data_IF_506531533141
#
_entry.id   IF_506531533141
#
_cell.length_a   1.000
_cell.length_b   1.000
_cell.length_c   1.000
_cell.angle_alpha   90.00
_cell.angle_beta   90.00
_cell.angle_gamma   90.00
#
_symmetry.space_group_name_H-M   'P 1'
#
loop_
_entity.id
_entity.type
_entity.pdbx_description
1 polymer ?
#
# COMPACT_ATOMS: atom_id res chain seq x y z
N UNK A 1 -10.04 5.46 7.70
CA UNK A 1 -10.12 4.25 7.21
C UNK A 1 -10.27 3.27 8.49
N UNK A 2 -10.75 2.03 8.02
CA UNK A 2 -10.61 1.08 8.98
C UNK A 2 -9.94 0.18 9.12
N UNK A 3 -8.85 -0.20 9.54
CA UNK A 3 -7.72 -1.42 9.55
C UNK A 3 -8.49 -2.64 9.32
N UNK A 4 -8.06 -3.48 8.56
CA UNK A 4 -8.54 -5.18 8.04
C UNK A 4 -7.08 -5.85 9.26
N UNK A 5 -7.88 -7.02 9.53
CA UNK A 5 -6.49 -7.86 10.36
C UNK A 5 -5.86 -8.66 9.03
N UNK A 6 -6.20 -8.65 7.41
CA UNK A 6 -5.41 -9.00 6.81
C UNK A 6 -5.08 -7.81 5.63
N UNK A 7 -5.14 -6.92 5.95
CA UNK A 7 -4.54 -5.35 5.16
C UNK A 7 -3.10 -6.14 5.48
N UNK A 8 -2.69 -5.29 4.02
CA UNK A 8 -0.90 -5.83 3.97
C UNK A 8 -0.50 -4.50 3.72
N UNK A 9 0.72 -3.70 4.90
CA UNK A 9 1.36 -2.50 4.91
C UNK A 9 2.62 -2.43 4.49
N UNK A 10 2.83 -2.31 3.26
CA UNK A 10 4.40 -2.31 2.65
C UNK A 10 5.02 -0.77 3.00
N UNK A 11 5.73 -0.69 4.07
CA UNK A 11 6.56 0.52 4.73
C UNK A 11 7.88 0.60 4.21
N UNK A 12 8.35 1.73 3.21
CA UNK A 12 9.40 1.97 2.49
C UNK A 12 10.36 3.09 2.50
N UNK A 13 11.54 3.35 2.59
CA UNK A 13 12.39 4.58 2.35
C UNK A 13 11.48 4.97 0.62
N UNK A 14 11.70 6.36 0.27
CA UNK A 14 11.20 6.55 -0.83
C UNK A 14 13.03 6.26 -1.38
N UNK A 15 12.17 5.53 -2.73
CA UNK A 15 13.06 5.45 -3.87
C UNK A 15 13.94 3.94 -3.28
N UNK A 16 13.52 3.11 -2.20
CA UNK A 16 13.96 2.02 -1.95
C UNK A 16 13.65 0.59 -2.67
N UNK A 17 13.51 0.80 -3.71
CA UNK A 17 12.53 -0.83 -4.54
C UNK A 17 11.20 -0.98 -4.14
N UNK A 18 10.40 -0.34 -3.98
CA UNK A 18 8.98 -0.20 -3.36
C UNK A 18 8.00 -1.32 -4.49
N UNK A 19 8.35 -1.03 -5.96
CA UNK A 19 8.00 -1.47 -7.05
C UNK A 19 8.21 -2.93 -6.94
N UNK A 20 9.43 -3.88 -6.51
CA UNK A 20 9.70 -4.95 -6.37
C UNK A 20 9.03 -5.56 -5.35
N UNK A 21 8.69 -4.68 -4.26
CA UNK A 21 8.36 -5.65 -2.83
C UNK A 21 7.34 -5.62 -3.20
N UNK A 22 6.41 -4.33 -4.13
CA UNK A 22 4.73 -4.50 -4.27
C UNK A 22 4.57 -6.13 -5.36
N UNK A 23 5.33 -6.12 -6.63
CA UNK A 23 5.18 -7.25 -7.51
C UNK A 23 5.55 -8.61 -6.62
N UNK A 24 6.61 -8.89 -5.74
CA UNK A 24 6.55 -9.78 -4.46
C UNK A 24 5.12 -10.50 -3.81
N UNK A 25 4.61 -9.04 -3.39
CA UNK A 25 3.66 -9.21 -2.47
C UNK A 25 2.37 -10.15 -3.54
N UNK A 26 2.11 -9.34 -4.38
CA UNK A 26 1.11 -9.72 -5.45
C UNK A 26 1.31 -11.47 -5.81
N UNK A 27 2.36 -11.64 -6.24
CA UNK A 27 3.05 -12.75 -6.65
C UNK A 27 2.64 -13.62 -5.35
N UNK A 28 2.52 -13.71 -4.42
CA UNK A 28 2.55 -14.31 -3.38
C UNK A 28 1.26 -14.13 -3.32
N UNK A 29 0.09 -13.23 -2.97
CA UNK A 29 -1.16 -13.45 -3.04
C UNK A 29 -2.13 -14.13 -4.39
N UNK A 30 -1.24 -14.43 -5.35
CA UNK A 30 -1.69 -14.99 -6.34
C UNK A 30 -0.79 -16.29 -6.70
N UNK A 31 -0.51 -17.21 -5.78
CA UNK A 31 0.41 -18.23 -5.67
C UNK A 31 1.41 -18.33 -6.73
N UNK A 32 1.99 -17.54 -6.99
CA UNK A 32 3.01 -17.45 -7.59
C UNK A 32 3.05 -17.37 -9.48
N UNK A 33 1.16 -16.99 -9.61
CA UNK A 33 1.05 -16.62 -11.20
C UNK A 33 1.39 -15.63 -11.47
N UNK A 34 2.10 -14.99 -12.41
CA UNK A 34 2.99 -13.97 -12.99
C UNK A 34 1.83 -13.32 -14.03
N UNK A 35 1.24 -14.21 -14.19
CA UNK A 35 -0.52 -13.85 -15.45
C UNK A 35 -1.47 -12.82 -14.97
N UNK A 36 -1.65 -13.31 -13.47
CA UNK A 36 -2.53 -12.51 -12.73
C UNK A 36 -1.91 -11.23 -12.19
N UNK A 37 -0.52 -11.18 -12.00
CA UNK A 37 -0.17 -9.20 -12.35
C UNK A 37 -0.33 -8.79 -13.56
N UNK A 38 -1.45 -7.61 -12.94
CA UNK A 38 -2.34 -6.51 -13.27
C UNK A 38 -1.47 -5.79 -13.10
N UNK A 39 -1.04 -4.75 -14.18
CA UNK A 39 -0.09 -3.34 -13.83
C UNK A 39 -1.12 -2.13 -13.50
N UNK A 40 -2.42 -2.81 -13.33
CA UNK A 40 -3.27 -1.79 -12.73
C UNK A 40 -2.92 -1.85 -11.12
N UNK A 41 -2.44 -2.84 -10.24
CA UNK A 41 -2.31 -2.72 -8.95
C UNK A 41 -1.88 -0.89 -8.23
N UNK A 42 -3.06 -0.59 -8.20
CA UNK A 42 -3.09 0.74 -7.64
C UNK A 42 -1.89 1.06 -6.91
N UNK A 43 -0.97 2.06 -7.09
CA UNK A 43 0.01 2.20 -6.06
C UNK A 43 0.05 3.09 -5.10
N UNK A 44 -1.15 2.25 -4.00
CA UNK A 44 -1.63 3.33 -3.06
C UNK A 44 -0.69 3.74 -2.45
N UNK A 45 -0.23 4.94 -2.47
CA UNK A 45 1.07 5.54 -1.54
C UNK A 45 0.06 6.08 -0.94
N UNK A 46 0.11 5.89 0.88
CA UNK A 46 -0.22 6.42 1.68
C UNK A 46 -0.54 7.94 2.15
N UNK A 47 0.78 8.14 1.59
CA UNK A 47 1.07 9.91 1.80
C UNK A 47 0.23 10.15 0.17
N UNK A 48 -0.20 9.95 -0.42
CA UNK A 48 -1.10 10.31 -1.11
C UNK A 48 -2.49 10.21 -1.16
N UNK A 49 -3.18 9.89 -0.21
CA UNK A 49 -4.01 9.34 0.44
C UNK A 49 -4.79 10.94 0.60
N UNK A 50 -4.49 11.56 1.30
CA UNK A 50 -4.93 13.28 1.15
C UNK A 50 -4.86 14.21 0.39
N UNK A 51 -4.30 13.32 -0.83
CA UNK A 51 -3.84 14.27 -2.27
C UNK A 51 -4.33 14.13 -3.70
N UNK A 52 -5.35 14.89 -3.98
CA UNK A 52 -5.85 15.18 -5.20
C UNK A 52 -4.96 14.65 -6.05
N UNK A 53 -4.58 14.02 -6.51
CA UNK A 53 -3.50 13.52 -7.23
C UNK A 53 -3.82 12.94 -8.51
N UNK A 54 -3.72 13.07 -9.90
CA UNK A 54 -4.21 12.55 -11.06
C UNK A 54 -4.22 11.44 -10.98
N UNK A 55 -3.25 11.00 -11.16
CA UNK A 55 -2.72 9.57 -11.23
C UNK A 55 -3.17 8.37 -10.63
N UNK A 56 -3.96 8.67 -9.19
CA UNK A 56 -4.25 7.92 -8.48
C UNK A 56 -5.50 8.06 -8.01
N UNK A 57 -6.27 7.68 -9.22
CA UNK A 57 -7.72 7.68 -8.72
C UNK A 57 -8.56 8.29 -8.21
N UNK A 58 -8.15 9.55 -7.48
CA UNK A 58 -9.06 10.79 -6.52
C UNK A 58 -9.78 11.74 -7.64
N UNK A 59 -9.48 11.80 -9.05
CA UNK A 59 -9.60 12.81 -9.60
C UNK A 59 -11.32 12.65 -10.21
N UNK A 60 -11.68 11.07 -10.54
CA UNK A 60 -12.53 11.14 -11.18
C UNK A 60 -14.22 11.59 -10.22
N UNK A 61 -14.09 11.24 -8.86
CA UNK A 61 -15.09 11.64 -7.79
C UNK A 61 -14.86 12.14 -6.71
N UNK A 62 -14.07 13.48 -6.58
CA UNK A 62 -13.31 14.02 -5.20
C UNK A 62 -13.80 13.09 -3.90
N UNK A 63 -13.22 12.13 -4.15
CA UNK A 63 -13.42 10.81 -3.23
C UNK A 63 -11.92 10.74 -2.22
N UNK A 64 -11.11 10.83 -1.16
CA UNK A 64 -10.72 10.42 -0.95
C UNK A 64 -10.25 8.97 -1.11
N UNK A 65 -9.01 8.82 -1.66
CA UNK A 65 -8.61 6.95 -1.92
C UNK A 65 -8.79 6.26 -1.13
N UNK A 66 -8.29 6.52 0.41
CA UNK A 66 -8.79 5.26 1.44
C UNK A 66 -10.62 5.25 1.64
N UNK A 67 -11.20 5.92 1.22
CA UNK A 67 -12.94 5.99 0.90
C UNK A 67 -13.07 4.88 -0.22
N UNK A 68 -12.44 5.11 -1.22
CA UNK A 68 -13.00 3.90 -2.46
C UNK A 68 -12.13 2.56 -2.01
N UNK A 69 -11.04 2.43 -1.24
CA UNK A 69 -10.51 1.25 -0.85
C UNK A 69 -11.08 0.40 0.37
N UNK A 70 -12.19 1.20 0.82
CA UNK A 70 -13.33 0.58 1.97
C UNK A 70 -14.18 -0.53 1.05
N UNK A 71 -13.96 -0.81 -0.27
CA UNK A 71 -14.69 -1.61 -0.57
C UNK A 71 -14.01 -2.55 -1.20
N UNK A 72 -12.78 -2.14 -1.56
CA UNK A 72 -12.09 -3.16 -2.06
C UNK A 72 -11.99 -4.67 -1.61
N UNK A 73 -11.54 -5.63 -2.24
CA UNK A 73 -11.74 -7.02 -1.63
C UNK A 73 -10.25 -7.37 -0.75
N UNK A 74 -10.46 -8.22 0.27
CA UNK A 74 -9.57 -8.64 0.92
C UNK A 74 -8.54 -9.34 0.12
N UNK A 75 -6.94 -9.81 0.72
CA UNK A 75 -6.51 -8.70 1.50
C UNK A 75 -6.02 -7.49 0.66
N UNK A 76 -5.96 -6.03 1.24
CA UNK A 76 -5.91 -5.02 0.55
C UNK A 76 -4.34 -4.94 0.81
N UNK A 77 -3.76 -4.26 0.01
CA UNK A 77 -1.98 -3.78 -0.15
C UNK A 77 -2.15 -2.27 -0.43
N UNK A 78 -1.38 -1.87 0.81
CA UNK A 78 -1.19 -0.46 1.07
C UNK A 78 0.93 -0.08 0.99
N UNK A 79 1.04 0.59 0.53
CA UNK A 79 2.35 1.23 0.53
C UNK A 79 2.93 2.68 1.33
N UNK A 80 3.88 3.00 1.57
CA UNK A 80 3.94 4.07 2.70
C UNK A 80 5.53 4.67 2.71
N UNK A 81 5.48 5.77 2.56
CA UNK A 81 6.90 5.74 3.25
C UNK A 81 7.32 6.72 4.52
N UNK A 82 5.66 6.75 4.71
CA UNK A 82 5.60 7.21 6.56
C UNK A 82 6.22 6.60 7.12
N UNK A 83 6.90 7.02 8.51
CA UNK A 83 7.60 6.31 9.77
C UNK A 83 6.18 5.58 10.58
N UNK A 84 6.64 4.95 10.77
CA UNK A 84 5.60 4.47 12.16
C UNK A 84 4.88 5.29 12.83
N UNK A 85 5.75 6.42 13.70
CA UNK A 85 4.87 7.48 14.34
C UNK A 85 3.77 8.25 13.54
N UNK A 86 3.66 8.22 12.31
CA UNK A 86 2.97 8.86 11.59
C UNK A 86 1.42 8.02 10.76
N UNK A 87 2.23 6.59 11.25
CA UNK A 87 0.95 5.85 10.66
C UNK A 87 0.04 5.56 11.94
N UNK A 88 -1.71 5.39 11.31
CA UNK A 88 -2.65 5.22 12.35
C UNK A 88 -2.47 4.10 13.37
N UNK A 89 -2.85 4.03 14.93
CA UNK A 89 -2.21 2.88 15.65
C UNK A 89 -3.01 1.92 14.87
N UNK A 90 -4.33 1.85 14.61
CA UNK A 90 -4.97 0.62 14.19
C UNK A 90 -3.95 -0.02 13.87
N UNK A 91 -3.16 0.50 12.76
CA UNK A 91 -2.46 -0.68 12.13
C UNK A 91 -1.87 -2.06 13.13
N UNK A 92 -1.34 -1.32 14.06
CA UNK A 92 -0.40 -1.81 15.32
C UNK A 92 -1.21 -2.76 16.45
N UNK A 93 -2.13 -2.08 16.46
CA UNK A 93 -3.16 -3.04 16.86
C UNK A 93 -4.33 -3.92 16.58
N UNK A 94 -4.63 -3.95 15.10
CA UNK A 94 -5.34 -5.10 14.67
C UNK A 94 -4.70 -6.00 14.09
N UNK A 95 -3.40 -6.60 14.25
CA UNK A 95 -2.90 -7.68 13.71
C UNK A 95 -2.48 -7.77 12.52
N UNK A 96 -3.01 -6.66 11.59
CA UNK A 96 -2.45 -6.45 10.26
C UNK A 96 -0.39 -6.82 9.70
N UNK A 97 -0.39 -7.58 8.40
CA UNK A 97 0.70 -7.58 7.99
C UNK A 97 1.46 -6.30 7.72
N UNK A 98 2.69 -6.19 8.81
CA UNK A 98 3.26 -5.37 7.87
C UNK A 98 4.85 -5.52 7.88
N UNK A 99 5.29 -5.48 6.46
CA UNK A 99 6.29 -5.52 5.84
C UNK A 99 7.14 -4.07 5.83
N UNK A 100 8.31 -3.80 6.35
CA UNK A 100 9.25 -2.77 6.72
C UNK A 100 10.42 -3.35 5.01
N UNK A 101 10.93 -2.46 4.68
CA UNK A 101 12.00 -2.45 3.74
C UNK A 101 12.89 -1.44 4.18
N UNK A 102 14.12 -1.49 4.62
CA UNK A 102 15.28 -0.56 4.57
C UNK A 102 16.49 -0.81 3.57
N UNK A 103 16.05 0.03 2.53
CA UNK A 103 17.72 0.04 1.76
C UNK A 103 18.58 0.80 2.50
N UNK A 104 19.53 0.10 2.54
CA UNK A 104 20.99 1.08 2.53
C UNK A 104 21.04 2.14 1.81
N UNK A 105 21.20 3.49 2.90
CA UNK A 105 21.52 4.83 1.68
C UNK A 105 23.17 4.76 1.96
N UNK A 106 23.55 3.88 -0.08
CA UNK A 106 25.03 4.16 -0.46
C UNK A 106 25.19 5.59 -0.29
N UNK A 107 25.67 6.05 0.24
CA UNK A 107 26.75 8.03 -0.41
C UNK A 107 26.97 7.96 -1.40
#
# INVERSE_FOLDING_TARGET
MDVRSDDIFICTYPKSGTHWMQELVHLILNDGDPTKLTHSHRRIVMEAIERTDVELGCLATGTPNFELMSEDPSPRVFTTHLRKDLLPEQIWKRRSKVTFQIALIKD
#
